data_IF_537239051146
#
_entry.id   IF_537239051146
#
_cell.length_a   1.000
_cell.length_b   1.000
_cell.length_c   1.000
_cell.angle_alpha   90.00
_cell.angle_beta   90.00
_cell.angle_gamma   90.00
#
_symmetry.space_group_name_H-M   'P 1'
#
loop_
_entity.id
_entity.type
_entity.pdbx_description
1 polymer ?
#
# COMPACT_ATOMS: atom_id res chain seq x y z
N UNK A 1 -0.26 -9.46 3.15
CA UNK A 1 -0.45 -8.91 2.48
C UNK A 1 -1.72 -9.08 1.64
N UNK A 2 -2.61 -8.45 1.26
CA UNK A 2 -3.65 -8.68 0.54
C UNK A 2 -4.30 -7.85 -0.68
N UNK A 3 -3.81 -7.91 -1.81
CA UNK A 3 -4.52 -7.30 -2.88
C UNK A 3 -6.07 -6.98 -3.26
N UNK A 4 -6.41 -6.10 -3.46
CA UNK A 4 -8.07 -5.90 -3.91
C UNK A 4 -8.17 -4.78 -4.82
N UNK A 5 -8.92 -5.09 -5.72
CA UNK A 5 -8.98 -3.98 -6.94
C UNK A 5 -10.58 -3.39 -6.30
N UNK A 6 -10.50 -1.86 -6.57
CA UNK A 6 -11.76 -0.97 -6.10
C UNK A 6 -12.52 -1.07 -6.99
N UNK A 7 -13.41 -0.71 -7.39
CA UNK A 7 -14.67 -0.56 -8.24
C UNK A 7 -14.46 0.37 -9.36
N UNK A 8 -13.12 1.26 -8.58
CA UNK A 8 -12.76 2.40 -10.03
C UNK A 8 -11.59 1.17 -10.73
N UNK A 9 -11.46 0.13 -10.50
CA UNK A 9 -9.82 -0.45 -10.98
C UNK A 9 -8.93 0.03 -10.50
N UNK A 10 -8.95 0.92 -9.34
CA UNK A 10 -7.59 1.54 -8.13
C UNK A 10 -7.07 0.15 -7.46
N UNK A 11 -5.90 -0.28 -7.72
CA UNK A 11 -5.50 -1.82 -6.88
C UNK A 11 -5.26 -1.05 -5.43
N UNK A 12 -5.84 -1.64 -4.34
CA UNK A 12 -5.61 -1.42 -3.02
C UNK A 12 -4.87 -2.34 -2.46
N UNK A 13 -3.85 -2.10 -1.81
CA UNK A 13 -3.00 -3.03 -0.82
C UNK A 13 -3.49 -2.77 0.64
N UNK A 14 -3.60 -3.90 1.03
CA UNK A 14 -3.99 -4.42 2.16
C UNK A 14 -3.36 -4.79 3.08
N UNK A 15 -2.31 -4.30 4.19
CA UNK A 15 -1.51 -5.22 4.92
C UNK A 15 -2.20 -6.46 6.11
N UNK A 16 -2.16 -7.47 6.60
CA UNK A 16 -2.67 -8.14 6.93
C UNK A 16 -1.79 -7.93 9.13
N UNK A 17 -0.70 -7.40 8.77
CA UNK A 17 0.13 -7.47 9.94
C UNK A 17 0.81 -5.63 10.41
N UNK A 18 1.22 -5.62 11.26
CA UNK A 18 1.80 -4.25 12.15
C UNK A 18 2.63 -4.05 11.23
N UNK A 19 3.58 -4.86 11.08
CA UNK A 19 5.01 -4.87 10.29
C UNK A 19 4.67 -4.25 8.91
N UNK A 20 3.85 -5.45 8.35
CA UNK A 20 3.55 -4.96 6.51
C UNK A 20 2.77 -3.28 6.61
N UNK A 21 2.07 -3.13 7.52
CA UNK A 21 1.73 -1.70 7.87
C UNK A 21 2.54 -0.62 7.57
N UNK A 22 3.70 -0.71 8.91
CA UNK A 22 4.72 0.01 8.39
C UNK A 22 5.95 0.15 7.64
N UNK A 23 6.45 -1.13 6.68
CA UNK A 23 7.07 -1.38 5.54
C UNK A 23 5.95 -0.87 4.51
N UNK A 24 4.35 -0.80 4.43
CA UNK A 24 3.99 0.08 3.62
C UNK A 24 3.89 1.51 3.20
N UNK A 25 4.21 1.98 4.70
CA UNK A 25 4.26 3.51 4.54
C UNK A 25 5.28 4.04 4.43
N UNK A 26 6.11 3.19 4.86
CA UNK A 26 8.00 3.69 4.47
C UNK A 26 7.19 4.07 2.68
N UNK A 27 7.50 3.03 2.23
CA UNK A 27 7.03 2.43 0.96
C UNK A 27 6.23 3.65 -0.03
N UNK A 28 5.22 4.06 0.42
CA UNK A 28 4.42 5.17 0.17
C UNK A 28 4.96 6.22 0.22
N UNK A 29 5.90 6.45 1.55
CA UNK A 29 6.28 8.02 1.63
C UNK A 29 7.18 8.08 0.35
N UNK A 30 8.11 6.57 0.46
CA UNK A 30 9.76 6.64 -0.87
C UNK A 30 9.04 7.41 -2.14
N UNK A 31 7.57 6.49 -2.51
CA UNK A 31 6.89 6.57 -3.80
C UNK A 31 6.73 8.17 -3.92
N UNK A 32 6.04 9.17 -3.15
CA UNK A 32 5.35 9.78 -2.89
C UNK A 32 6.50 11.33 -3.22
N UNK A 33 7.91 11.51 -2.77
CA UNK A 33 8.93 11.85 -2.91
C UNK A 33 10.02 11.73 -4.27
N UNK A 34 9.48 10.59 -5.14
CA UNK A 34 9.62 10.48 -6.25
C UNK A 34 9.05 10.68 -7.85
N UNK A 35 7.42 11.34 -7.23
CA UNK A 35 6.54 11.92 -8.36
C UNK A 35 6.43 13.46 -7.97
#
# INVERSE_FOLDING_TARGET
MRVSVSPRGALKLKPDSKEEREAFRGFAAVFEIMQ
#
